data_IF_183735358626
#
_entry.id   IF_183735358626
#
_cell.length_a   1.000
_cell.length_b   1.000
_cell.length_c   1.000
_cell.angle_alpha   90.00
_cell.angle_beta   90.00
_cell.angle_gamma   90.00
#
_symmetry.space_group_name_H-M   'P 1'
#
loop_
_entity.id
_entity.type
_entity.pdbx_description
1 polymer ?
#
# COMPACT_ATOMS: atom_id res chain seq x y z
N UNK A 1 -27.20 -20.45 -14.26
CA UNK A 1 -26.50 -22.20 -13.50
C UNK A 1 -25.23 -21.28 -13.59
N UNK A 2 -24.49 -21.99 -12.38
CA UNK A 2 -23.34 -21.62 -12.23
C UNK A 2 -22.04 -22.13 -13.02
N UNK A 3 -21.09 -21.03 -13.40
CA UNK A 3 -20.21 -22.19 -14.49
C UNK A 3 -19.10 -22.27 -13.57
N UNK A 4 -19.22 -22.62 -12.85
CA UNK A 4 -18.27 -23.08 -11.77
C UNK A 4 -16.71 -22.47 -12.74
N UNK A 5 -16.45 -21.59 -13.17
CA UNK A 5 -15.08 -21.27 -13.86
C UNK A 5 -14.43 -20.24 -13.00
N UNK A 6 -13.12 -20.47 -12.25
CA UNK A 6 -11.72 -19.48 -11.85
C UNK A 6 -11.29 -19.80 -13.34
N UNK A 7 -11.38 -17.43 -13.42
CA UNK A 7 -10.29 -17.60 -14.46
C UNK A 7 -8.74 -16.31 -13.73
N UNK A 8 -7.84 -17.44 -13.80
CA UNK A 8 -6.49 -16.21 -13.53
C UNK A 8 -6.64 -15.05 -14.37
N UNK A 9 -6.39 -14.29 -13.93
CA UNK A 9 -6.06 -12.53 -14.62
C UNK A 9 -4.88 -11.78 -14.36
N UNK A 10 -3.58 -12.41 -14.80
CA UNK A 10 -1.89 -12.03 -14.74
C UNK A 10 -2.05 -10.72 -14.65
N UNK A 11 -1.04 -10.22 -13.92
CA UNK A 11 -0.38 -8.62 -14.26
C UNK A 11 1.14 -8.73 -13.76
N UNK A 12 1.71 -7.55 -13.62
CA UNK A 12 2.98 -7.75 -13.31
C UNK A 12 3.46 -7.32 -12.10
N UNK A 13 4.30 -8.82 -11.75
CA UNK A 13 4.41 -8.95 -10.01
C UNK A 13 2.79 -9.83 -9.71
N UNK A 14 2.00 -10.60 -10.45
CA UNK A 14 1.61 -11.44 -9.74
C UNK A 14 1.14 -12.45 -10.88
N UNK A 15 1.23 -13.73 -10.54
CA UNK A 15 1.53 -14.82 -11.19
C UNK A 15 1.45 -16.13 -10.46
N UNK A 16 0.41 -16.96 -10.95
CA UNK A 16 0.56 -18.43 -9.63
C UNK A 16 1.22 -19.09 -10.56
N UNK A 17 2.25 -20.42 -10.09
CA UNK A 17 2.70 -21.56 -10.77
C UNK A 17 2.38 -22.60 -11.15
N UNK A 18 2.50 -23.26 -12.16
CA UNK A 18 1.76 -24.50 -12.48
C UNK A 18 1.67 -25.42 -11.11
N UNK A 19 2.57 -25.71 -10.09
CA UNK A 19 2.28 -26.56 -9.17
C UNK A 19 1.15 -25.89 -8.22
N UNK A 20 0.97 -24.62 -7.82
CA UNK A 20 -0.10 -24.17 -6.97
C UNK A 20 -1.54 -24.15 -8.45
N UNK A 21 -1.31 -24.22 -9.32
CA UNK A 21 -2.43 -24.20 -10.61
C UNK A 21 -3.04 -25.91 -10.22
N UNK A 22 -1.96 -27.01 -10.12
CA UNK A 22 -2.68 -27.56 -9.88
C UNK A 22 -3.18 -28.28 -8.73
N UNK A 23 -2.20 -27.99 -7.86
CA UNK A 23 -3.21 -27.88 -6.41
C UNK A 23 -4.41 -27.63 -6.38
N UNK A 24 -4.73 -25.94 -7.17
CA UNK A 24 -6.10 -26.23 -7.07
C UNK A 24 -7.06 -26.97 -8.02
N UNK A 25 -6.58 -27.20 -9.03
CA UNK A 25 -7.47 -28.42 -9.88
C UNK A 25 -7.64 -29.54 -9.01
N UNK A 26 -6.77 -30.05 -8.06
CA UNK A 26 -6.77 -31.41 -8.04
C UNK A 26 -7.67 -31.17 -6.30
N UNK A 27 -7.64 -29.67 -5.37
CA UNK A 27 -8.71 -30.13 -4.28
C UNK A 27 -9.88 -29.52 -4.76
N UNK A 28 -10.08 -28.78 -5.93
CA UNK A 28 -11.44 -28.12 -6.22
C UNK A 28 -12.37 -29.03 -7.51
N UNK A 29 -11.99 -30.24 -7.98
CA UNK A 29 -12.34 -30.64 -9.09
C UNK A 29 -13.28 -30.46 -9.90
N UNK A 30 -14.46 -29.97 -9.38
CA UNK A 30 -15.79 -30.13 -9.91
C UNK A 30 -15.57 -28.25 -10.26
N UNK A 31 -14.46 -27.32 -10.19
CA UNK A 31 -14.08 -26.36 -10.70
C UNK A 31 -13.11 -26.64 -12.34
N UNK A 32 -13.43 -25.61 -12.91
CA UNK A 32 -12.52 -25.05 -13.85
C UNK A 32 -11.58 -23.91 -13.85
N UNK A 33 -9.94 -24.20 -14.05
CA UNK A 33 -8.91 -23.37 -13.31
C UNK A 33 -8.47 -23.05 -14.77
N UNK A 34 -8.72 -21.86 -15.58
CA UNK A 34 -8.12 -20.86 -16.57
C UNK A 34 -7.13 -19.98 -16.65
N UNK A 35 -6.17 -19.30 -17.37
CA UNK A 35 -5.47 -18.13 -17.20
C UNK A 35 -5.13 -17.39 -18.31
N UNK A 36 -5.03 -16.56 -18.29
CA UNK A 36 -4.73 -15.65 -18.99
C UNK A 36 -4.13 -13.94 -18.85
N UNK A 37 -3.25 -13.66 -19.42
CA UNK A 37 -3.04 -12.37 -19.15
C UNK A 37 -4.08 -11.06 -19.18
N UNK A 38 -3.87 -9.72 -18.25
CA UNK A 38 -4.44 -8.64 -18.03
C UNK A 38 -4.36 -7.99 -19.83
N UNK A 39 -3.96 -8.22 -20.49
CA UNK A 39 -3.57 -7.93 -21.88
C UNK A 39 -4.00 -8.34 -22.86
N UNK A 40 -4.50 -9.53 -23.02
CA UNK A 40 -4.74 -10.57 -23.92
C UNK A 40 -5.43 -11.76 -23.58
N UNK A 41 -6.89 -11.37 -22.40
CA UNK A 41 -8.32 -11.60 -21.75
C UNK A 41 -9.15 -11.49 -23.03
N UNK A 42 -9.60 -12.93 -23.27
CA UNK A 42 -11.15 -12.30 -24.09
C UNK A 42 -12.30 -12.00 -23.55
N UNK A 43 -13.37 -11.76 -24.43
CA UNK A 43 -14.41 -11.08 -23.94
C UNK A 43 -15.32 -12.89 -23.51
N UNK A 44 -14.56 -13.82 -24.29
CA UNK A 44 -15.57 -15.36 -24.39
C UNK A 44 -14.73 -15.65 -22.83
N UNK A 45 -13.53 -15.58 -22.34
CA UNK A 45 -13.17 -16.06 -21.19
C UNK A 45 -13.30 -15.24 -19.57
N UNK A 46 -14.05 -13.71 -20.26
CA UNK A 46 -14.60 -12.93 -19.13
C UNK A 46 -16.03 -13.14 -18.96
N UNK A 47 -16.45 -13.64 -20.09
CA UNK A 47 -17.90 -13.85 -19.47
C UNK A 47 -18.41 -15.28 -19.29
N UNK A 48 -17.60 -16.35 -19.60
CA UNK A 48 -17.55 -17.51 -18.51
C UNK A 48 -16.94 -17.59 -17.61
N UNK A 49 -16.67 -16.62 -16.55
CA UNK A 49 -15.62 -16.74 -15.32
C UNK A 49 -16.89 -16.55 -14.24
N UNK A 50 -17.17 -17.20 -13.39
CA UNK A 50 -17.98 -16.70 -12.08
C UNK A 50 -17.04 -16.23 -11.24
N UNK A 51 -15.57 -17.03 -10.92
CA UNK A 51 -14.48 -16.15 -10.13
C UNK A 51 -13.03 -15.69 -11.28
N UNK A 52 -12.99 -14.51 -10.72
CA UNK A 52 -11.95 -13.63 -11.39
C UNK A 52 -10.97 -13.66 -10.19
N UNK A 53 -9.96 -14.00 -10.49
CA UNK A 53 -8.71 -13.82 -9.60
C UNK A 53 -7.32 -13.14 -9.99
N UNK A 54 -6.81 -12.00 -9.80
CA UNK A 54 -5.74 -11.27 -10.46
C UNK A 54 -6.02 -9.79 -10.36
N UNK A 55 -5.64 -9.30 -11.74
CA UNK A 55 -6.00 -7.49 -12.02
C UNK A 55 -6.06 -7.35 -13.12
N UNK A 56 -7.37 -7.72 -13.74
CA UNK A 56 -8.36 -7.41 -15.18
C UNK A 56 -8.21 -6.00 -14.98
N UNK A 57 -8.16 -5.43 -16.08
CA UNK A 57 -8.52 -3.73 -16.79
C UNK A 57 -9.75 -3.78 -16.24
N UNK A 58 -10.10 -2.79 -15.47
CA UNK A 58 -11.92 -2.09 -15.39
C UNK A 58 -12.81 -2.55 -16.49
N UNK A 59 -12.43 -2.30 -17.54
CA UNK A 59 -13.19 -2.05 -18.78
C UNK A 59 -13.91 -3.71 -19.16
N UNK A 60 -12.45 -4.76 -18.67
CA UNK A 60 -12.98 -6.04 -18.46
C UNK A 60 -13.58 -6.79 -17.76
N UNK A 61 -13.92 -6.09 -16.90
CA UNK A 61 -14.70 -6.30 -15.35
C UNK A 61 -16.24 -6.74 -16.11
N UNK A 62 -16.27 -5.27 -16.97
CA UNK A 62 -17.60 -4.87 -17.33
C UNK A 62 -18.32 -5.87 -18.34
N UNK A 63 -17.34 -7.00 -19.04
CA UNK A 63 -17.58 -7.99 -20.06
C UNK A 63 -18.39 -9.47 -19.06
N UNK A 64 -17.70 -9.25 -17.69
CA UNK A 64 -17.62 -10.53 -17.06
C UNK A 64 -19.24 -10.84 -16.65
N UNK A 65 -20.06 -11.22 -17.44
CA UNK A 65 -21.53 -11.16 -17.04
C UNK A 65 -21.84 -12.20 -15.83
N UNK A 66 -21.48 -13.36 -15.88
CA UNK A 66 -21.42 -14.07 -14.97
C UNK A 66 -20.50 -13.81 -13.40
N UNK A 67 -20.10 -12.82 -13.57
CA UNK A 67 -18.86 -12.92 -12.30
C UNK A 67 -19.69 -12.47 -10.95
N UNK A 68 -19.22 -13.24 -10.08
CA UNK A 68 -19.83 -13.40 -8.73
C UNK A 68 -18.84 -13.11 -8.08
N UNK A 69 -17.68 -13.34 -7.81
CA UNK A 69 -16.79 -12.69 -6.76
C UNK A 69 -15.14 -12.20 -8.08
N UNK A 70 -14.82 -11.13 -7.64
CA UNK A 70 -13.15 -10.55 -7.97
C UNK A 70 -12.45 -10.48 -6.80
N UNK A 71 -11.38 -11.52 -6.93
CA UNK A 71 -10.31 -11.32 -6.20
C UNK A 71 -9.11 -10.56 -6.85
N UNK A 72 -9.34 -9.33 -5.58
CA UNK A 72 -8.07 -8.43 -6.61
C UNK A 72 -6.45 -8.76 -6.01
N UNK A 73 -5.71 -9.05 -6.85
CA UNK A 73 -4.27 -9.05 -6.59
C UNK A 73 -3.31 -7.82 -6.04
N UNK A 74 -4.01 -6.86 -5.72
CA UNK A 74 -3.88 -5.44 -4.68
C UNK A 74 -4.47 -5.80 -3.90
N UNK A 75 -3.41 -4.23 -2.78
CA UNK A 75 -4.45 -3.79 -1.74
C UNK A 75 -5.40 -2.82 -2.09
N UNK A 76 -4.54 -2.26 -2.96
CA UNK A 76 -5.39 -0.74 -3.41
C UNK A 76 -6.43 -1.61 -4.82
N UNK A 77 -7.77 -0.53 -4.12
CA UNK A 77 -9.17 -1.24 -4.86
C UNK A 77 -9.48 0.01 -5.98
N UNK A 78 -8.69 1.53 -5.91
CA UNK A 78 -9.38 2.76 -6.68
C UNK A 78 -9.77 2.65 -7.79
N UNK A 79 -9.46 1.36 -8.80
CA UNK A 79 -9.63 1.21 -9.85
C UNK A 79 -10.82 0.27 -10.06
N UNK A 80 -11.57 -0.08 -9.26
CA UNK A 80 -12.44 -1.65 -9.27
C UNK A 80 -13.44 -1.30 -8.21
N UNK A 81 -13.57 -0.04 -7.14
CA UNK A 81 -14.30 0.11 -6.08
C UNK A 81 -16.18 0.82 -6.81
N UNK A 82 -15.46 0.75 -8.15
CA UNK A 82 -17.07 1.57 -8.97
C UNK A 82 -17.81 0.29 -8.96
N UNK A 83 -18.95 0.59 -8.50
CA UNK A 83 -20.25 -0.20 -8.79
C UNK A 83 -20.99 -1.00 -10.12
N UNK A 84 -20.57 0.31 -10.51
CA UNK A 84 -21.44 0.35 -12.17
C UNK A 84 -20.49 -0.32 -13.00
N UNK A 85 -19.13 -1.17 -12.38
CA UNK A 85 -18.31 -1.94 -13.27
C UNK A 85 -18.60 -3.20 -13.25
N UNK A 86 -19.75 -3.75 -12.56
CA UNK A 86 -20.20 -5.22 -12.17
C UNK A 86 -21.53 -5.16 -13.05
N UNK A 87 -21.32 -6.46 -14.20
CA UNK A 87 -23.08 -6.95 -14.48
C UNK A 87 -23.87 -7.17 -13.33
N UNK A 88 -23.59 -8.24 -12.31
CA UNK A 88 -24.13 -8.67 -11.36
C UNK A 88 -24.06 -7.76 -10.23
N UNK A 89 -25.63 -7.10 -9.59
CA UNK A 89 -25.58 -6.91 -8.27
C UNK A 89 -25.20 -7.00 -6.89
N UNK A 90 -25.03 -7.98 -7.53
CA UNK A 90 -24.43 -8.59 -5.63
C UNK A 90 -22.93 -9.14 -6.10
N UNK A 91 -22.15 -9.34 -6.76
CA UNK A 91 -20.91 -9.21 -7.04
C UNK A 91 -19.68 -9.24 -5.87
N UNK A 92 -19.21 -9.54 -5.88
CA UNK A 92 -18.45 -9.55 -4.67
C UNK A 92 -16.84 -8.91 -4.85
N UNK A 93 -16.19 -8.14 -3.95
CA UNK A 93 -15.14 -7.47 -3.81
C UNK A 93 -14.26 -8.01 -2.99
N UNK A 94 -13.01 -8.77 -3.25
CA UNK A 94 -12.28 -8.49 -2.14
C UNK A 94 -10.90 -8.32 -2.70
N UNK A 95 -9.83 -8.03 -1.70
CA UNK A 95 -8.70 -7.86 -2.01
C UNK A 95 -7.67 -8.53 -1.25
N UNK A 96 -6.19 -7.62 -1.37
CA UNK A 96 -4.98 -8.66 -0.79
C UNK A 96 -4.56 -7.66 0.51
N UNK A 97 -5.89 -7.39 0.99
CA UNK A 97 -5.38 -6.64 2.76
C UNK A 97 -4.78 -7.18 3.60
N UNK A 98 -3.99 -7.00 4.19
CA UNK A 98 -2.45 -8.19 5.22
C UNK A 98 -1.40 -8.16 4.62
N UNK A 99 -1.59 -8.96 3.04
CA UNK A 99 0.00 -9.44 3.27
C UNK A 99 0.93 -8.99 2.79
N UNK A 100 0.83 -7.21 2.46
CA UNK A 100 1.75 -6.71 2.38
C UNK A 100 2.73 -5.43 3.17
N UNK A 101 1.92 -5.77 4.27
CA UNK A 101 2.03 -5.15 5.69
C UNK A 101 3.63 -5.66 6.25
N UNK A 102 3.67 -6.78 6.42
CA UNK A 102 5.45 -6.87 6.48
C UNK A 102 6.71 -6.32 5.87
N UNK A 103 6.19 -6.47 4.45
CA UNK A 103 7.22 -5.93 3.10
C UNK A 103 7.05 -4.60 3.31
N UNK A 104 6.02 -3.91 3.19
CA UNK A 104 5.93 -1.98 3.69
C UNK A 104 6.78 -1.97 5.03
N UNK A 105 6.58 -2.39 5.83
CA UNK A 105 6.50 -2.33 7.01
C UNK A 105 8.31 -1.97 7.37
N UNK A 106 9.16 -3.09 6.65
CA UNK A 106 10.77 -3.22 6.20
C UNK A 106 10.96 -2.12 5.45
N UNK A 107 10.40 -1.61 4.47
CA UNK A 107 10.50 -0.33 3.47
C UNK A 107 11.11 0.89 4.33
N UNK A 108 9.51 0.86 4.96
CA UNK A 108 9.61 2.23 6.07
C UNK A 108 10.92 2.22 6.97
N UNK A 109 11.10 1.14 7.42
CA UNK A 109 12.33 1.30 8.46
C UNK A 109 13.52 1.50 7.53
N UNK A 110 13.76 0.98 6.14
CA UNK A 110 14.66 1.10 5.80
C UNK A 110 14.94 2.88 4.92
N UNK A 111 13.67 2.93 4.51
CA UNK A 111 13.84 4.89 4.25
C UNK A 111 13.80 5.96 5.50
N UNK A 112 13.38 5.17 6.77
CA UNK A 112 13.77 5.81 8.04
C UNK A 112 15.12 5.95 8.41
N UNK A 113 15.74 4.46 8.44
CA UNK A 113 17.52 4.46 8.84
C UNK A 113 18.35 5.38 7.53
N UNK A 114 17.89 4.84 6.37
CA UNK A 114 18.28 6.17 4.70
C UNK A 114 18.70 7.80 5.50
N UNK A 115 17.07 7.89 5.55
CA UNK A 115 17.05 9.54 5.78
C UNK A 115 17.66 9.50 7.40
N UNK A 116 17.31 9.28 8.59
CA UNK A 116 18.00 9.15 9.89
C UNK A 116 20.02 9.19 9.54
N UNK A 117 20.58 8.22 8.82
CA UNK A 117 21.85 8.11 8.75
C UNK A 117 22.18 8.72 7.46
N UNK A 118 21.80 9.69 6.79
CA UNK A 118 21.81 9.87 5.41
C UNK A 118 22.62 9.04 4.71
N UNK A 119 22.41 7.96 4.33
CA UNK A 119 23.07 6.62 3.51
C UNK A 119 23.11 7.09 2.03
N UNK A 120 21.78 8.11 1.86
CA UNK A 120 21.94 7.89 0.12
C UNK A 120 23.00 9.80 -0.34
N UNK A 121 23.22 10.13 0.89
CA UNK A 121 24.13 11.39 0.48
C UNK A 121 25.80 10.51 1.18
N UNK A 122 26.06 9.42 1.71
CA UNK A 122 27.03 8.77 1.44
C UNK A 122 27.05 7.80 0.66
N UNK A 123 25.86 7.65 0.05
CA UNK A 123 25.90 7.01 -1.67
C UNK A 123 26.64 8.04 -2.40
N UNK A 124 26.11 9.12 -2.32
CA UNK A 124 26.47 9.76 -3.40
C UNK A 124 28.36 10.34 -3.61
N UNK A 125 28.66 10.49 -1.84
CA UNK A 125 30.03 10.63 -1.92
C UNK A 125 30.73 9.22 -2.30
N UNK A 126 30.65 8.32 -2.11
CA UNK A 126 31.24 6.99 -2.48
C UNK A 126 31.07 6.89 -4.27
N UNK A 127 30.43 7.20 -4.72
CA UNK A 127 30.15 7.56 -6.08
C UNK A 127 31.53 8.62 -6.47
N UNK A 128 31.16 9.74 -5.91
CA UNK A 128 32.17 10.56 -6.34
C UNK A 128 34.14 10.60 -5.45
N UNK A 129 33.84 9.55 -5.03
CA UNK A 129 35.34 8.86 -4.32
C UNK A 129 35.71 10.08 -3.68
N UNK A 130 34.63 10.59 -2.64
CA UNK A 130 34.56 11.60 -1.58
C UNK A 130 34.71 11.21 -0.03
N UNK A 131 35.49 11.71 0.94
CA UNK A 131 35.56 10.52 2.35
C UNK A 131 35.12 12.68 3.18
N UNK A 132 33.97 12.82 3.10
CA UNK A 132 33.40 13.61 4.06
C UNK A 132 32.73 12.81 5.38
N UNK A 133 33.35 13.08 6.48
CA UNK A 133 32.76 12.26 8.00
C UNK A 133 31.74 13.50 8.62
N UNK A 134 32.03 14.66 8.14
CA UNK A 134 31.07 15.76 8.62
C UNK A 134 29.77 16.05 7.98
N UNK A 135 28.78 15.04 7.92
CA UNK A 135 27.55 14.42 7.65
C UNK A 135 26.92 14.34 8.82
N UNK A 136 25.64 15.42 9.26
CA UNK A 136 24.81 15.23 10.73
C UNK A 136 24.04 13.74 10.37
N UNK A 137 23.72 13.22 11.40
CA UNK A 137 23.33 11.71 11.22
C UNK A 137 21.95 11.87 12.79
N UNK A 138 20.93 11.43 13.11
CA UNK A 138 19.77 10.98 14.03
C UNK A 138 20.02 9.50 14.39
N UNK A 139 19.47 8.90 15.36
CA UNK A 139 19.32 7.80 15.79
C UNK A 139 17.91 7.64 15.51
N UNK A 140 17.46 6.16 15.47
CA UNK A 140 16.12 6.01 15.39
C UNK A 140 15.69 6.29 17.12
N UNK A 141 16.57 5.76 17.69
CA UNK A 141 16.37 5.09 19.79
C UNK A 141 15.83 6.77 20.11
N UNK A 142 15.08 6.66 21.04
CA UNK A 142 13.99 7.92 21.90
C UNK A 142 13.64 9.28 20.45
N UNK A 143 13.63 8.98 19.23
CA UNK A 143 13.25 9.34 18.00
C UNK A 143 11.40 8.92 18.08
N UNK A 144 11.01 10.09 17.86
CA UNK A 144 9.27 9.85 17.63
C UNK A 144 8.44 9.85 16.43
N UNK A 145 7.79 8.55 16.09
CA UNK A 145 6.97 8.46 14.41
C UNK A 145 5.85 8.44 15.01
N UNK A 146 4.63 9.50 13.97
CA UNK A 146 3.64 9.54 14.01
C UNK A 146 3.06 8.87 12.76
N UNK A 147 2.20 7.69 13.25
CA UNK A 147 1.94 6.67 11.84
C UNK A 147 0.42 7.20 11.97
N UNK A 148 0.25 7.77 10.46
CA UNK A 148 -1.18 8.19 9.57
C UNK A 148 -1.99 7.12 8.92
N UNK A 149 -2.80 6.19 9.89
CA UNK A 149 -3.67 4.98 9.87
C UNK A 149 -3.25 3.66 10.36
N UNK A 150 -3.81 2.94 11.16
CA UNK A 150 -3.17 2.22 11.63
C UNK A 150 -3.50 0.39 11.58
N UNK A 151 -3.68 0.35 10.44
CA UNK A 151 -4.13 -0.96 9.66
C UNK A 151 -2.92 -1.50 9.46
N UNK A 152 -2.70 -2.87 8.96
CA UNK A 152 -2.09 -3.79 8.49
C UNK A 152 -0.45 -3.25 8.37
N UNK A 153 -0.50 -2.17 7.67
CA UNK A 153 0.95 -1.30 7.31
C UNK A 153 1.38 -1.03 8.57
N UNK A 154 0.31 -0.06 8.95
CA UNK A 154 0.73 1.20 10.07
C UNK A 154 1.19 0.20 11.15
N UNK A 155 0.48 -1.23 11.93
CA UNK A 155 0.54 -1.34 13.25
C UNK A 155 1.60 -2.22 13.01
N UNK A 156 2.43 -3.01 11.82
CA UNK A 156 3.53 -3.37 11.44
C UNK A 156 4.60 -2.47 11.39
N UNK A 157 4.90 -1.45 11.06
CA UNK A 157 5.68 -0.32 11.41
C UNK A 157 5.63 0.28 12.70
N UNK A 158 4.71 0.17 13.27
CA UNK A 158 4.51 0.65 15.08
C UNK A 158 5.14 -0.18 15.70
N UNK A 159 4.59 -1.42 15.53
CA UNK A 159 5.39 -2.89 16.03
C UNK A 159 6.82 -2.65 16.09
N UNK A 160 7.39 -2.69 14.92
CA UNK A 160 8.83 -2.13 14.42
C UNK A 160 9.44 -1.20 15.12
N UNK A 161 9.31 -0.01 15.35
CA UNK A 161 9.61 1.18 15.70
C UNK A 161 9.70 0.97 17.00
N UNK A 162 8.52 0.71 17.54
CA UNK A 162 8.70 0.28 19.16
C UNK A 162 10.13 -0.38 19.58
N UNK A 163 9.82 -1.43 19.19
CA UNK A 163 10.80 -2.52 19.07
C UNK A 163 12.44 -1.72 19.08
N UNK A 164 12.54 -0.74 18.13
CA UNK A 164 13.88 -0.32 17.71
C UNK A 164 13.77 1.35 19.13
N UNK A 165 13.06 1.58 20.26
CA UNK A 165 13.02 1.94 20.79
C UNK A 165 12.39 3.32 20.69
N UNK A 166 11.89 3.85 20.14
CA UNK A 166 10.84 4.82 19.22
C UNK A 166 9.21 5.16 19.95
N UNK A 167 9.72 6.56 20.43
CA UNK A 167 8.32 6.99 21.01
C UNK A 167 7.52 6.82 19.81
N UNK A 168 6.04 5.72 19.93
CA UNK A 168 5.07 5.51 18.73
C UNK A 168 3.92 6.42 18.99
N UNK A 169 3.50 7.58 18.40
CA UNK A 169 2.37 7.89 18.16
C UNK A 169 1.44 7.10 16.59
N UNK A 170 0.28 7.20 17.40
CA UNK A 170 -0.63 6.97 15.95
C UNK A 170 -2.18 7.39 15.54
N UNK A 171 -2.44 7.76 14.51
CA UNK A 171 -4.00 8.69 14.59
C UNK A 171 -4.51 7.50 13.76
N UNK A 172 -6.34 7.41 14.05
CA UNK A 172 -6.74 6.48 13.25
C UNK A 172 -8.25 6.58 13.07
N UNK A 173 -8.78 5.73 12.23
CA UNK A 173 -10.80 6.07 12.63
C UNK A 173 -11.26 5.36 13.57
N UNK A 174 -10.11 4.06 13.89
CA UNK A 174 -10.58 3.27 15.00
C UNK A 174 -9.59 3.55 16.22
N UNK A 175 -10.10 4.51 17.64
CA UNK A 175 -9.24 4.48 18.74
C UNK A 175 -9.31 3.77 20.35
N UNK A 176 -10.55 2.84 19.76
CA UNK A 176 -10.70 2.45 21.04
C UNK A 176 -10.11 0.94 21.15
N UNK A 177 -9.35 0.64 20.78
CA UNK A 177 -8.01 -0.55 21.06
C UNK A 177 -6.83 -0.21 20.48
N UNK A 178 -6.35 0.17 21.54
CA UNK A 178 -5.01 0.80 21.37
C UNK A 178 -4.37 -0.64 21.78
N UNK A 179 -3.28 -0.99 20.31
CA UNK A 179 -1.95 -1.92 21.31
C UNK A 179 -0.86 -1.58 22.05
N UNK A 180 -0.20 -2.59 22.83
CA UNK A 180 0.55 -2.26 23.73
C UNK A 180 2.05 -1.45 22.62
N UNK A 181 2.17 -1.70 21.39
CA UNK A 181 2.86 -1.21 20.84
C UNK A 181 3.06 0.27 20.35
N UNK A 182 1.65 0.90 20.75
CA UNK A 182 1.72 2.15 20.61
C UNK A 182 1.27 3.02 21.49
N UNK A 183 1.96 4.08 21.97
CA UNK A 183 1.99 5.27 23.00
C UNK A 183 1.32 5.81 23.03
N UNK A 184 0.93 6.24 21.90
CA UNK A 184 -0.35 7.37 21.59
C UNK A 184 -1.27 7.00 20.64
N UNK A 185 -2.35 6.66 20.43
CA UNK A 185 -3.44 6.38 19.62
C UNK A 185 -4.28 7.66 20.00
N UNK A 186 -5.16 8.06 19.19
CA UNK A 186 -5.93 9.45 19.17
C UNK A 186 -6.99 9.12 17.56
N UNK A 187 -8.17 9.74 17.28
CA UNK A 187 -8.62 10.22 16.38
C UNK A 187 -8.18 10.93 14.68
N UNK A 188 -8.21 10.47 13.64
CA UNK A 188 -7.30 10.99 12.49
C UNK A 188 -7.94 12.65 12.25
N UNK A 189 -8.48 13.56 12.64
CA UNK A 189 -9.49 14.56 13.31
C UNK A 189 -8.14 15.20 14.03
N UNK A 190 -7.46 14.46 14.97
CA UNK A 190 -6.30 14.93 15.99
C UNK A 190 -4.61 14.92 15.30
N UNK A 191 -5.39 14.73 14.40
CA UNK A 191 -3.43 14.72 13.43
C UNK A 191 -2.51 15.95 13.45
N UNK A 192 -3.59 16.99 13.98
CA UNK A 192 -2.68 18.17 14.06
C UNK A 192 -1.97 18.58 15.54
N UNK A 193 -2.55 17.37 16.69
CA UNK A 193 -1.79 17.73 17.66
C UNK A 193 -0.42 16.70 17.64
N UNK A 194 -0.53 16.07 16.75
CA UNK A 194 0.57 14.78 16.74
C UNK A 194 1.37 15.32 16.04
N UNK A 195 1.38 16.47 14.97
CA UNK A 195 2.69 16.46 13.78
C UNK A 195 3.81 17.22 14.69
N UNK A 196 3.23 18.14 15.43
CA UNK A 196 4.79 19.00 15.88
C UNK A 196 5.44 18.43 17.01
N UNK A 197 5.12 16.75 17.55
CA UNK A 197 5.72 15.96 18.44
C UNK A 197 6.69 15.28 17.43
N UNK A 198 6.03 14.60 15.89
CA UNK A 198 6.85 13.65 15.22
C UNK A 198 7.90 13.98 14.84
N UNK A 199 9.00 12.98 14.70
CA UNK A 199 10.33 12.94 13.97
C UNK A 199 10.40 12.39 12.64
N UNK A 200 9.59 11.77 12.49
CA UNK A 200 9.05 11.12 11.56
C UNK A 200 7.52 10.86 11.07
N UNK A 201 6.89 11.25 10.29
CA UNK A 201 5.69 11.21 9.57
C UNK A 201 5.32 9.64 8.79
N UNK A 202 4.56 8.85 8.97
CA UNK A 202 4.64 7.58 8.28
C UNK A 202 2.60 7.32 7.52
N UNK A 203 2.28 7.74 6.18
CA UNK A 203 1.29 7.71 5.75
C UNK A 203 1.18 6.36 5.93
N UNK A 204 -0.03 5.95 5.98
CA UNK A 204 -0.26 4.09 5.89
C UNK A 204 -2.40 4.31 5.15
N UNK A 205 -2.80 4.92 5.64
CA UNK A 205 -3.71 4.95 5.09
C UNK A 205 -4.23 4.94 3.24
N UNK A 206 -5.64 4.67 3.19
CA UNK A 206 -5.80 4.39 1.48
C UNK A 206 -5.99 6.14 1.18
N UNK A 207 -6.45 6.19 -0.02
CA UNK A 207 -7.09 7.27 -0.77
C UNK A 207 -8.80 7.63 -0.63
N UNK A 208 -8.97 8.04 -0.15
CA UNK A 208 -10.26 8.58 -0.06
C UNK A 208 -10.53 10.03 0.07
N UNK A 209 -12.09 10.45 -0.22
CA UNK A 209 -12.09 11.88 -0.72
C UNK A 209 -12.03 12.86 1.27
N UNK A 210 -11.86 11.94 2.07
CA UNK A 210 -11.31 12.23 3.74
C UNK A 210 -9.77 12.61 4.12
N UNK A 211 -9.12 11.62 3.22
CA UNK A 211 -7.63 11.35 3.23
C UNK A 211 -6.85 12.18 1.99
N UNK A 212 -7.49 12.48 0.86
CA UNK A 212 -7.35 13.13 0.12
C UNK A 212 -6.51 14.66 0.51
N UNK A 213 -5.07 14.99 0.30
CA UNK A 213 -4.23 16.20 0.81
C UNK A 213 -4.36 16.52 2.22
N UNK A 214 -4.39 14.92 3.22
CA UNK A 214 -3.83 14.83 4.31
C UNK A 214 -2.72 15.46 4.54
N UNK A 215 -2.06 15.41 4.23
CA UNK A 215 -0.54 16.59 3.89
C UNK A 215 -0.39 17.16 3.21
N UNK A 216 -1.00 18.56 4.11
CA UNK A 216 -1.29 20.01 3.02
C UNK A 216 -0.14 20.70 3.94
N UNK A 217 -0.41 22.27 2.43
CA UNK A 217 0.63 23.13 3.08
C UNK A 217 0.63 23.85 5.01
N UNK A 218 -0.56 24.06 4.99
CA UNK A 218 -0.76 23.93 6.89
C UNK A 218 -0.19 22.67 7.37
N UNK A 219 -0.30 21.63 6.97
CA UNK A 219 0.32 20.74 7.95
C UNK A 219 1.86 20.60 8.13
N UNK A 220 2.39 20.55 6.88
CA UNK A 220 3.67 20.73 6.70
C UNK A 220 4.47 21.62 7.42
N UNK A 221 3.60 23.13 7.75
CA UNK A 221 4.06 23.87 8.78
C UNK A 221 3.87 23.57 10.29
N UNK A 222 3.18 22.32 10.38
CA UNK A 222 3.03 21.87 11.84
C UNK A 222 4.35 20.93 12.20
N UNK A 223 4.37 20.54 11.32
CA UNK A 223 5.67 19.65 11.18
C UNK A 223 7.02 20.16 12.40
N UNK A 224 7.88 19.26 12.81
CA UNK A 224 8.93 19.53 12.96
C UNK A 224 10.29 20.11 12.17
N UNK A 225 10.92 21.19 12.12
CA UNK A 225 11.25 21.49 11.10
C UNK A 225 12.80 20.37 10.48
N UNK A 226 13.09 19.22 11.38
CA UNK A 226 14.21 18.50 11.19
C UNK A 226 13.34 17.15 11.20
N UNK A 227 11.93 16.82 10.71
CA UNK A 227 11.06 16.01 10.67
C UNK A 227 11.01 15.60 9.28
N UNK A 228 10.60 14.02 9.34
CA UNK A 228 10.53 13.73 7.36
C UNK A 228 9.32 12.96 7.14
N UNK A 229 9.02 13.29 6.27
CA UNK A 229 7.60 12.69 5.67
C UNK A 229 7.96 11.46 5.02
N UNK A 230 7.52 10.21 5.18
CA UNK A 230 6.98 8.72 4.64
C UNK A 230 5.98 8.93 3.83
N UNK A 231 5.79 7.89 2.79
CA UNK A 231 4.85 8.19 1.73
C UNK A 231 4.75 6.82 0.95
N UNK A 232 4.71 5.55 1.55
CA UNK A 232 4.22 4.08 1.07
C UNK A 232 2.93 3.26 0.81
N UNK A 233 1.99 4.85 0.77
CA UNK A 233 0.60 4.97 0.28
C UNK A 233 0.30 5.13 -0.77
N UNK A 234 -0.30 6.46 -1.00
CA UNK A 234 -1.13 7.03 -2.25
C UNK A 234 -0.14 8.45 -2.34
N UNK A 235 0.00 8.80 -3.42
CA UNK A 235 0.34 10.09 -3.91
C UNK A 235 -0.41 11.27 -3.50
N UNK A 236 -1.73 10.91 -3.63
CA UNK A 236 -2.84 11.72 -3.39
C UNK A 236 -3.34 12.44 -2.00
N UNK A 237 -2.43 11.53 -0.96
CA UNK A 237 -2.39 12.09 0.25
C UNK A 237 -1.92 13.42 0.46
N UNK A 238 -0.65 13.82 -0.44
CA UNK A 238 0.37 14.61 -0.45
C UNK A 238 -0.02 15.76 -1.33
N UNK A 239 -0.02 17.28 -0.80
CA UNK A 239 -0.27 17.99 -1.85
C UNK A 239 0.90 18.12 -2.30
N UNK A 240 1.07 17.91 -3.62
CA UNK A 240 2.16 17.52 -4.52
C UNK A 240 3.03 19.31 -4.20
N UNK A 241 2.01 20.10 -4.82
CA UNK A 241 2.94 21.38 -4.88
C UNK A 241 3.18 21.75 -3.66
N UNK A 242 2.38 21.97 -2.27
CA UNK A 242 3.32 22.54 -1.32
C UNK A 242 4.16 21.54 -0.53
N UNK A 243 4.44 20.22 -0.89
CA UNK A 243 5.49 19.31 -0.58
C UNK A 243 6.54 19.67 -1.39
N UNK A 244 6.72 19.94 -2.73
CA UNK A 244 7.84 20.29 -3.48
C UNK A 244 8.52 21.70 -2.59
N UNK A 245 7.28 22.58 -2.57
CA UNK A 245 7.56 23.95 -2.27
C UNK A 245 8.52 23.94 -0.74
N UNK A 246 7.92 23.38 0.44
CA UNK A 246 8.09 23.16 1.52
C UNK A 246 9.75 22.41 2.01
N UNK A 247 9.60 21.52 0.68
CA UNK A 247 10.98 20.57 0.43
C UNK A 247 12.18 21.54 0.24
N UNK A 248 12.09 22.17 -0.72
CA UNK A 248 13.07 23.58 -1.08
C UNK A 248 13.11 24.94 0.17
N UNK A 249 12.21 25.58 0.55
CA UNK A 249 12.31 26.23 1.88
C UNK A 249 12.50 25.48 3.05
N UNK A 250 12.80 24.11 3.40
CA UNK A 250 13.50 23.78 4.49
C UNK A 250 12.56 23.63 5.44
N UNK A 251 10.88 24.01 5.20
CA UNK A 251 10.03 23.21 6.58
C UNK A 251 10.39 22.22 7.34
N UNK A 252 10.24 21.26 6.15
CA UNK A 252 10.89 19.82 6.93
C UNK A 252 12.38 19.44 6.63
N UNK A 253 12.66 18.39 7.41
CA UNK A 253 14.25 18.19 6.72
C UNK A 253 14.34 17.43 5.61
N UNK A 254 13.64 16.37 4.70
CA UNK A 254 13.33 15.77 3.74
C UNK A 254 12.16 14.75 3.76
N UNK A 255 11.79 13.88 2.53
CA UNK A 255 11.06 12.81 2.74
C UNK A 255 11.75 11.78 1.48
N UNK A 256 10.94 10.10 2.20
CA UNK A 256 11.31 9.41 1.55
C UNK A 256 9.97 8.53 0.65
N UNK A 257 9.70 8.35 -0.60
CA UNK A 257 8.74 8.34 -1.26
C UNK A 257 8.50 7.16 -2.33
N UNK A 258 7.50 6.42 -1.72
CA UNK A 258 7.18 5.38 -2.90
C UNK A 258 5.79 5.56 -3.98
N UNK A 259 5.15 5.98 -3.29
CA UNK A 259 4.05 6.31 -4.01
C UNK A 259 4.04 8.03 -4.62
N UNK A 260 3.18 8.29 -5.57
CA UNK A 260 2.82 9.40 -6.45
C UNK A 260 1.69 9.88 -7.01
N UNK A 261 1.70 10.54 -6.85
CA UNK A 261 -0.06 11.51 -7.16
C UNK A 261 -0.58 11.01 -9.22
N UNK A 262 1.33 10.91 -9.51
CA UNK A 262 1.18 10.54 -10.82
C UNK A 262 1.73 9.53 -11.12
N UNK A 263 1.77 7.98 -11.66
CA UNK A 263 2.63 7.25 -11.45
C UNK A 263 2.65 6.96 -13.13
N UNK A 264 3.76 6.37 -14.11
CA UNK A 264 5.01 6.74 -13.30
C UNK A 264 5.40 8.26 -13.02
N UNK A 265 6.05 8.30 -12.10
CA UNK A 265 6.43 10.17 -11.90
C UNK A 265 7.23 10.26 -13.44
N UNK A 266 6.77 11.67 -13.77
CA UNK A 266 7.22 12.48 -14.47
C UNK A 266 8.62 12.72 -14.50
N UNK A 267 9.08 12.24 -15.89
CA UNK A 267 10.99 12.40 -15.86
C UNK A 267 11.45 14.15 -15.91
N UNK A 268 10.52 15.27 -15.81
CA UNK A 268 10.82 16.56 -15.46
C UNK A 268 10.19 17.16 -14.47
N UNK A 269 9.81 16.05 -13.26
CA UNK A 269 9.57 15.76 -11.70
C UNK A 269 10.69 16.79 -11.18
N UNK A 270 10.62 17.92 -10.33
CA UNK A 270 11.47 18.14 -9.23
C UNK A 270 12.37 17.37 -7.99
N UNK A 271 11.17 16.22 -8.13
CA UNK A 271 11.60 15.61 -6.79
C UNK A 271 12.82 14.85 -7.28
N UNK A 272 13.17 14.46 -8.74
CA UNK A 272 14.60 13.34 -8.90
C UNK A 272 15.76 14.70 -8.58
N UNK A 273 15.91 15.35 -8.37
CA UNK A 273 17.06 16.40 -8.62
C UNK A 273 16.85 16.94 -6.89
N UNK A 274 15.73 16.52 -6.18
CA UNK A 274 15.87 17.06 -4.46
C UNK A 274 16.75 16.11 -3.63
N UNK A 275 18.22 17.10 -3.25
CA UNK A 275 19.25 15.86 -2.63
C UNK A 275 18.50 15.56 -0.88
N UNK A 276 17.31 16.01 -0.66
CA UNK A 276 16.80 15.73 1.03
C UNK A 276 15.56 15.14 0.50
N UNK A 277 14.94 14.36 -0.66
CA UNK A 277 14.40 13.21 -1.15
C UNK A 277 14.96 11.97 -1.76
N UNK A 278 14.37 11.15 -0.55
CA UNK A 278 14.77 9.53 -1.78
C UNK A 278 13.72 9.20 -2.01
N UNK A 279 13.81 8.68 -3.71
CA UNK A 279 12.71 8.06 -4.08
C UNK A 279 12.70 6.36 -4.54
N UNK A 280 11.51 5.81 -4.44
CA UNK A 280 11.36 4.29 -5.02
C UNK A 280 9.84 4.41 -5.59
N UNK A 281 10.14 3.42 -6.50
CA UNK A 281 9.24 3.18 -8.68
C UNK A 281 8.28 2.17 -8.19
N UNK A 282 7.28 2.44 -6.24
CA UNK A 282 5.92 1.72 -5.78
C UNK A 282 6.46 0.39 -6.10
N UNK A 283 7.59 0.09 -4.85
CA UNK A 283 7.67 -1.35 -4.78
C UNK A 283 7.84 -1.68 -3.47
N UNK A 284 7.62 -0.67 -2.29
CA UNK A 284 7.45 -1.00 -1.07
C UNK A 284 6.80 -2.53 -0.89
N UNK A 285 5.94 -2.90 -1.48
CA UNK A 285 4.82 -4.09 -1.39
C UNK A 285 5.80 -5.27 -1.74
N UNK A 286 6.76 -5.25 -2.86
CA UNK A 286 7.31 -6.32 -3.67
C UNK A 286 8.02 -7.11 -2.53
N UNK A 287 8.23 -8.27 -2.40
CA UNK A 287 8.71 -9.30 -1.65
C UNK A 287 8.14 -10.96 -2.65
N UNK A 288 9.44 -12.03 -2.14
CA UNK A 288 8.84 -13.00 -2.72
C UNK A 288 7.80 -14.00 -1.66
N UNK A 289 7.96 -13.53 -0.47
CA UNK A 289 6.60 -14.19 0.69
C UNK A 289 5.49 -13.13 0.49
N UNK A 290 5.33 -12.34 -0.68
CA UNK A 290 4.43 -12.06 -0.82
C UNK A 290 3.25 -12.92 -1.91
N UNK A 291 4.28 -13.12 -3.04
CA UNK A 291 3.64 -14.09 -3.75
C UNK A 291 2.87 -15.96 -2.83
N UNK A 292 3.51 -16.22 -1.48
CA UNK A 292 3.21 -17.06 -0.82
C UNK A 292 1.95 -16.76 0.13
N UNK A 293 1.73 -15.55 0.28
CA UNK A 293 0.77 -15.26 1.17
C UNK A 293 -0.77 -14.45 0.04
N UNK A 294 -0.49 -14.35 -1.35
CA UNK A 294 -1.51 -14.11 -2.47
C UNK A 294 -2.02 -15.64 -2.69
N UNK A 295 -1.32 -16.60 -2.40
CA UNK A 295 -1.80 -18.05 -2.80
C UNK A 295 -2.90 -18.55 -1.63
N UNK A 296 -1.92 -18.18 -0.46
CA UNK A 296 -2.77 -18.73 0.87
C UNK A 296 -4.36 -17.47 0.85
N UNK A 297 -4.30 -16.32 0.54
CA UNK A 297 -5.55 -15.47 0.54
C UNK A 297 -6.74 -16.02 -0.36
N UNK A 298 -6.43 -16.11 -1.54
CA UNK A 298 -6.40 -16.67 -2.59
C UNK A 298 -7.71 -18.27 -2.55
N UNK A 299 -6.59 -19.30 -1.71
CA UNK A 299 -6.80 -20.16 -1.15
C UNK A 299 -7.97 -20.41 -0.01
N UNK A 300 -7.38 -20.07 1.04
CA UNK A 300 -8.85 -19.57 1.68
C UNK A 300 -9.62 -19.19 1.28
N UNK A 301 -9.99 -18.30 0.71
CA UNK A 301 -11.45 -17.26 0.02
C UNK A 301 -11.95 -18.20 -1.03
N UNK A 302 -10.93 -19.16 -1.79
CA UNK A 302 -12.08 -19.98 -2.54
C UNK A 302 -12.67 -21.19 -1.91
N UNK A 303 -12.36 -21.38 -0.71
CA UNK A 303 -12.45 -22.91 0.26
C UNK A 303 -13.91 -22.18 0.97
N UNK A 304 -14.11 -20.82 1.56
CA UNK A 304 -14.78 -20.18 1.73
C UNK A 304 -16.47 -20.28 0.59
N UNK A 305 -15.93 -19.67 -0.22
CA UNK A 305 -16.75 -19.60 -1.24
C UNK A 305 -17.23 -20.78 -2.13
N UNK A 306 -16.54 -21.64 -1.66
CA UNK A 306 -17.21 -22.96 -2.62
C UNK A 306 -18.13 -23.78 -0.94
N UNK A 307 -17.81 -23.37 -0.11
CA UNK A 307 -18.77 -23.85 1.23
C UNK A 307 -19.64 -22.50 1.64
N UNK A 308 -20.20 -21.68 0.66
CA UNK A 308 -20.93 -20.63 0.82
C UNK A 308 -20.91 -20.10 2.26
N UNK A 309 -19.72 -20.00 2.90
CA UNK A 309 -19.43 -19.23 4.18
C UNK A 309 -18.65 -17.55 3.83
N UNK A 310 -18.66 -16.61 4.36
CA UNK A 310 -18.30 -15.15 4.37
C UNK A 310 -17.08 -15.06 3.97
N UNK A 311 -16.27 -14.57 2.74
CA UNK A 311 -14.82 -14.37 2.39
C UNK A 311 -14.13 -13.15 3.33
N UNK A 312 -13.08 -13.32 3.74
CA UNK A 312 -12.29 -12.48 4.08
C UNK A 312 -11.82 -10.76 2.93
N UNK A 313 -11.55 -10.18 3.84
CA UNK A 313 -11.03 -9.00 2.88
C UNK A 313 -12.33 -8.45 2.03
N UNK A 314 -14.04 -8.46 2.37
CA UNK A 314 -14.31 -8.17 1.36
C UNK A 314 -14.52 -6.41 1.68
N UNK A 315 -14.58 -5.93 -0.14
CA UNK A 315 -14.84 -4.56 0.02
C UNK A 315 -15.96 -4.14 0.82
N UNK A 316 -16.01 -3.23 1.08
CA UNK A 316 -17.52 -2.04 1.19
C UNK A 316 -17.27 -1.17 0.07
N UNK A 317 -18.19 -1.05 -1.00
CA UNK A 317 -18.41 -0.05 -1.73
C UNK A 317 -18.29 1.15 -1.32
N UNK A 318 -18.97 1.14 -0.52
CA UNK A 318 -19.30 3.04 0.02
C UNK A 318 -18.34 3.58 0.72
N UNK A 319 -17.40 3.11 1.77
CA UNK A 319 -16.37 2.91 2.56
C UNK A 319 -15.25 2.93 1.70
N UNK A 320 -15.05 2.19 0.11
CA UNK A 320 -13.91 2.40 -0.43
C UNK A 320 -12.51 1.46 0.17
N UNK A 321 -13.06 0.34 1.22
CA UNK A 321 -12.18 -0.50 2.06
C UNK A 321 -12.57 -1.63 2.49
#
# INVERSE_FOLDING_TARGET
MTTNEVLFVYAPGFEFNQDEIAAFRTEFPDWRFTESDAETVTDEQLAQAEIICGYPHPDSVRKACNLRWLQLSSIGVDKHIHRELYVQPDAILTNCHGISGPSISDHVLGMMLLLSRNFHFFRDQQNAGIWNKMVPTKDLFDSSVLIVGLGSVGGNTARKCKALGMKTMAVDIQDDKKPDYVDILQKTETIDELLPLADFVVLTVPSTPETHHIINDERFHKMKKDAYLINVSRGALVDTDAFIRCLREGIIAGAAVDAYDKEPLPADSPLWKMKNVFLTPHVAGKSPSVHVRHFKTFHDNLVHYVKGEPLNNVIDFNRHF
#
